data_IF_572139106168
#
_entry.id   IF_572139106168
#
_cell.length_a   1.000
_cell.length_b   1.000
_cell.length_c   1.000
_cell.angle_alpha   90.00
_cell.angle_beta   90.00
_cell.angle_gamma   90.00
#
_symmetry.space_group_name_H-M   'P 1'
#
loop_
_entity.id
_entity.type
_entity.pdbx_description
1 polymer ?
#
# COMPACT_ATOMS: atom_id res chain seq x y z
N UNK A 1 50.94 -16.06 -13.47
CA UNK A 1 50.22 -14.96 -13.69
C UNK A 1 48.70 -14.91 -14.05
N UNK A 2 48.37 -15.46 -15.20
CA UNK A 2 46.93 -16.03 -15.21
C UNK A 2 45.92 -16.25 -14.36
N UNK A 3 46.45 -17.41 -13.91
CA UNK A 3 45.62 -17.79 -12.34
C UNK A 3 45.61 -16.73 -11.28
N UNK A 4 46.25 -15.75 -10.84
CA UNK A 4 45.43 -14.74 -9.78
C UNK A 4 44.58 -13.78 -11.24
N UNK A 5 44.88 -13.20 -12.15
CA UNK A 5 43.69 -12.87 -12.74
C UNK A 5 42.30 -12.99 -12.87
N UNK A 6 41.79 -14.32 -12.53
CA UNK A 6 41.05 -15.05 -12.65
C UNK A 6 40.19 -15.43 -11.12
N UNK A 7 41.38 -15.30 -10.35
CA UNK A 7 40.68 -15.45 -9.02
C UNK A 7 40.08 -13.93 -8.43
N UNK A 8 40.71 -12.90 -8.99
CA UNK A 8 40.41 -11.51 -8.74
C UNK A 8 39.49 -11.24 -9.54
N UNK A 9 39.25 -11.93 -10.50
CA UNK A 9 37.67 -11.59 -11.28
C UNK A 9 36.07 -11.96 -11.11
N UNK A 10 36.38 -13.42 -10.40
CA UNK A 10 35.68 -14.22 -9.61
C UNK A 10 35.21 -13.49 -8.26
N UNK A 11 35.98 -12.87 -7.53
CA UNK A 11 36.29 -12.20 -6.32
C UNK A 11 35.48 -11.12 -6.35
N UNK A 12 35.89 -9.79 -7.68
CA UNK A 12 34.89 -9.28 -8.21
C UNK A 12 33.24 -9.33 -8.72
N UNK A 13 32.83 -10.21 -9.14
CA UNK A 13 31.80 -11.07 -9.20
C UNK A 13 30.31 -11.59 -8.31
N UNK A 14 31.60 -11.81 -7.36
CA UNK A 14 31.02 -12.25 -6.25
C UNK A 14 30.44 -11.27 -5.60
N UNK A 15 31.04 -10.18 -5.13
CA UNK A 15 31.16 -8.91 -4.69
C UNK A 15 30.09 -8.16 -5.09
N UNK A 16 30.04 -7.82 -6.44
CA UNK A 16 29.24 -7.02 -7.43
C UNK A 16 27.78 -8.09 -7.47
N UNK A 17 27.34 -9.02 -7.24
CA UNK A 17 26.37 -10.11 -7.36
C UNK A 17 25.47 -10.06 -5.89
N UNK A 18 26.66 -9.71 -4.70
CA UNK A 18 25.99 -9.67 -3.43
C UNK A 18 25.84 -8.72 -3.09
N UNK A 19 25.99 -7.15 -3.83
CA UNK A 19 25.82 -5.78 -3.54
C UNK A 19 24.75 -5.43 -4.96
N UNK A 20 24.21 -6.28 -5.73
CA UNK A 20 23.33 -6.15 -6.17
C UNK A 20 22.24 -7.05 -5.41
N UNK A 21 21.86 -8.10 -5.50
CA UNK A 21 21.08 -9.00 -4.37
C UNK A 21 20.57 -8.04 -3.31
N UNK A 22 21.60 -7.16 -2.63
CA UNK A 22 21.23 -6.52 -1.25
C UNK A 22 20.41 -5.42 -1.51
N UNK A 23 20.79 -4.67 -2.83
CA UNK A 23 20.02 -3.39 -2.91
C UNK A 23 18.68 -3.78 -3.51
N UNK A 24 18.55 -5.15 -4.36
CA UNK A 24 17.43 -5.53 -4.24
C UNK A 24 16.66 -6.03 -3.50
N UNK A 25 16.87 -6.87 -2.44
CA UNK A 25 16.58 -6.67 -1.13
C UNK A 25 16.00 -5.53 -0.32
N UNK A 26 17.01 -4.80 -0.72
CA UNK A 26 16.31 -3.43 0.57
C UNK A 26 14.96 -2.67 -0.27
N UNK A 27 15.36 -2.53 -1.71
CA UNK A 27 13.90 -1.90 -2.52
C UNK A 27 12.76 -2.79 -1.78
N UNK A 28 12.80 -4.35 -1.97
CA UNK A 28 11.50 -5.04 -1.71
C UNK A 28 11.04 -4.44 -0.27
N UNK A 29 11.61 -4.46 0.83
CA UNK A 29 11.78 -4.49 2.44
C UNK A 29 10.54 -2.87 2.41
N UNK A 30 11.76 -1.84 1.16
CA UNK A 30 11.46 -0.54 1.66
C UNK A 30 9.67 -0.74 0.75
N UNK A 31 9.64 -1.53 -0.01
CA UNK A 31 8.18 -1.54 -0.91
C UNK A 31 7.20 -1.62 0.03
N UNK A 32 7.73 -3.40 0.66
CA UNK A 32 6.82 -3.61 1.89
C UNK A 32 6.65 -3.08 2.70
N UNK A 33 7.51 -2.23 3.23
CA UNK A 33 6.97 -1.13 4.45
C UNK A 33 6.12 -0.26 4.10
N UNK A 34 6.27 0.32 2.78
CA UNK A 34 5.18 1.59 2.53
C UNK A 34 3.66 0.56 2.48
N UNK A 35 3.39 -0.58 1.79
CA UNK A 35 2.46 -1.34 1.95
C UNK A 35 2.21 -1.45 2.99
N UNK A 36 2.53 -1.52 4.50
CA UNK A 36 2.41 -1.80 5.75
C UNK A 36 1.88 -0.04 6.41
N UNK A 37 2.94 0.56 6.11
CA UNK A 37 2.52 1.71 6.62
C UNK A 37 1.08 2.45 5.87
N UNK A 38 0.80 2.56 4.63
CA UNK A 38 -0.38 2.77 3.67
C UNK A 38 -1.56 1.81 4.13
N UNK A 39 -1.40 0.51 4.62
CA UNK A 39 -2.49 -0.30 5.57
C UNK A 39 -2.99 0.54 6.69
N UNK A 40 -2.01 0.45 7.51
CA UNK A 40 -1.99 0.66 8.69
C UNK A 40 -2.61 2.45 9.10
N UNK A 41 -2.23 3.45 8.16
CA UNK A 41 -2.78 4.47 7.81
C UNK A 41 -4.28 4.57 7.37
N UNK A 42 -4.67 3.96 6.68
CA UNK A 42 -6.22 3.44 6.05
C UNK A 42 -7.12 3.00 7.26
N UNK A 43 -6.55 2.21 8.44
CA UNK A 43 -7.04 1.62 9.28
C UNK A 43 -7.75 2.46 10.43
N UNK A 44 -6.16 3.23 10.58
CA UNK A 44 -6.01 4.59 11.40
C UNK A 44 -7.40 5.57 11.32
N UNK A 45 -6.93 5.85 9.99
CA UNK A 45 -7.83 7.06 9.40
C UNK A 45 -9.90 6.69 9.38
N UNK A 46 -9.58 5.48 9.14
CA UNK A 46 -11.46 5.27 9.15
C UNK A 46 -11.68 5.37 10.98
N UNK A 47 -10.88 4.38 11.46
CA UNK A 47 -11.37 4.45 13.18
C UNK A 47 -10.86 5.65 13.41
N UNK A 48 -10.88 6.93 13.54
CA UNK A 48 -10.50 7.85 14.14
C UNK A 48 -11.34 9.25 13.32
N UNK A 49 -11.78 9.17 12.17
CA UNK A 49 -12.11 9.50 11.06
C UNK A 49 -14.25 9.54 11.07
N UNK A 50 -14.13 8.27 11.14
CA UNK A 50 -15.91 7.72 10.91
C UNK A 50 -16.70 8.13 11.82
N UNK A 51 -17.36 8.86 11.01
CA UNK A 51 -19.06 9.63 11.39
C UNK A 51 -19.54 8.31 12.51
N UNK A 52 -20.69 8.56 13.45
CA UNK A 52 -21.20 7.43 14.22
C UNK A 52 -22.43 7.15 13.31
N UNK A 53 -22.56 6.98 12.18
CA UNK A 53 -23.48 6.46 11.01
C UNK A 53 -22.49 6.16 10.23
N UNK A 54 -21.19 5.40 9.86
CA UNK A 54 -20.60 5.15 9.18
C UNK A 54 -21.47 4.69 7.48
N UNK A 55 -21.74 5.20 6.83
CA UNK A 55 -22.11 4.95 5.70
C UNK A 55 -20.24 4.70 5.11
N UNK A 56 -20.78 2.98 4.76
CA UNK A 56 -19.56 2.27 4.28
C UNK A 56 -19.62 1.79 2.83
N UNK A 57 -19.04 2.23 1.91
CA UNK A 57 -18.94 1.52 0.48
C UNK A 57 -17.75 1.07 0.12
N UNK A 58 -17.93 -0.24 -0.44
CA UNK A 58 -17.07 -1.10 -0.62
C UNK A 58 -16.91 -1.63 -2.38
N UNK A 59 -15.91 -1.63 -3.14
CA UNK A 59 -15.89 -2.20 -4.39
C UNK A 59 -14.45 -2.89 -4.25
N UNK A 60 -14.29 -3.48 -5.58
CA UNK A 60 -13.13 -3.91 -5.71
C UNK A 60 -11.84 -2.64 -5.93
N UNK A 61 -12.38 -1.74 -6.54
CA UNK A 61 -11.48 -0.81 -6.79
C UNK A 61 -11.48 0.57 -5.81
N UNK A 62 -12.37 0.63 -5.13
CA UNK A 62 -12.47 1.76 -3.79
C UNK A 62 -12.89 1.41 -2.69
N UNK A 63 -12.90 1.97 -1.94
CA UNK A 63 -13.03 2.19 -0.82
C UNK A 63 -13.61 3.49 -0.26
N UNK A 64 -15.12 3.79 0.01
CA UNK A 64 -15.39 5.10 1.02
C UNK A 64 -15.98 5.00 1.90
N UNK A 65 -15.84 6.00 3.16
CA UNK A 65 -16.65 6.54 4.22
C UNK A 65 -17.20 7.95 4.42
N UNK A 66 -17.97 7.96 4.95
CA UNK A 66 -18.66 9.60 5.53
C UNK A 66 -17.68 9.37 6.82
N UNK A 67 -17.48 10.78 6.90
CA UNK A 67 -16.69 11.25 7.81
C UNK A 67 -17.49 12.80 8.65
N UNK A 68 -16.66 12.85 10.00
CA UNK A 68 -17.01 13.88 10.74
C UNK A 68 -16.10 13.87 12.16
N UNK A 69 -14.90 14.76 11.39
CA UNK A 69 -14.45 14.99 12.38
C UNK A 69 -13.67 16.34 12.41
N UNK A 70 -13.75 17.01 13.51
CA UNK A 70 -13.11 18.58 14.05
C UNK A 70 -13.86 19.45 13.08
N UNK A 71 -14.74 19.26 13.30
CA UNK A 71 -15.91 20.44 12.60
C UNK A 71 -15.93 20.02 10.90
N UNK A 72 -15.06 18.91 10.69
CA UNK A 72 -15.11 18.78 8.50
C UNK A 72 -16.27 16.91 8.78
N UNK A 73 -17.18 17.49 7.68
CA UNK A 73 -17.97 16.46 7.01
C UNK A 73 -17.80 16.31 5.67
N UNK A 74 -18.16 14.96 5.18
CA UNK A 74 -17.53 14.74 3.72
C UNK A 74 -17.49 13.46 3.99
N UNK A 75 -16.97 12.67 2.61
CA UNK A 75 -16.65 11.47 2.41
C UNK A 75 -15.08 11.58 1.79
N UNK A 76 -14.20 10.30 2.52
CA UNK A 76 -13.10 9.99 2.26
C UNK A 76 -12.95 9.10 1.78
N UNK A 77 -12.50 8.68 -0.15
CA UNK A 77 -12.41 7.37 -1.12
C UNK A 77 -10.89 6.98 -0.98
N UNK A 78 -10.66 6.18 -0.89
CA UNK A 78 -9.88 5.38 -1.53
C UNK A 78 -9.77 4.68 -2.74
N UNK A 79 -8.62 4.77 -4.09
CA UNK A 79 -9.15 4.53 -5.49
C UNK A 79 -7.58 3.46 -5.62
N UNK A 80 -8.09 2.55 -6.02
CA UNK A 80 -6.86 1.57 -6.67
C UNK A 80 -7.03 2.05 -7.89
N UNK A 81 -5.74 2.30 -8.84
CA UNK A 81 -5.53 2.93 -9.86
C UNK A 81 -4.30 2.19 -10.72
N UNK A 82 -4.55 1.14 -11.51
CA UNK A 82 -4.08 -0.03 -12.10
C UNK A 82 -3.17 1.24 -13.75
N UNK A 83 -1.99 1.78 -13.81
CA UNK A 83 -1.35 2.41 -15.07
C UNK A 83 -0.19 1.93 -14.93
N UNK A 84 0.13 1.29 -16.54
CA UNK A 84 1.31 0.72 -16.75
C UNK A 84 1.73 -0.22 -16.27
N UNK A 85 1.12 -1.58 -15.65
CA UNK A 85 1.33 -2.73 -14.90
C UNK A 85 1.36 -2.27 -13.82
N UNK A 86 1.51 -0.98 -12.98
CA UNK A 86 1.37 -0.68 -11.71
C UNK A 86 -0.24 -0.05 -10.88
N UNK A 87 -0.24 -0.88 -9.87
CA UNK A 87 -0.97 -0.38 -9.07
C UNK A 87 -1.34 0.48 -7.90
N UNK A 88 -1.60 1.64 -7.78
CA UNK A 88 -1.65 2.86 -7.14
C UNK A 88 -2.47 2.64 -6.16
N UNK A 89 -2.34 3.46 -4.69
CA UNK A 89 -3.83 3.66 -4.11
C UNK A 89 -3.52 4.97 -4.31
N UNK A 90 -4.66 5.83 -4.45
CA UNK A 90 -4.89 6.83 -4.06
C UNK A 90 -5.92 7.75 -2.79
N UNK A 91 -5.61 8.49 -2.09
CA UNK A 91 -7.00 8.52 -1.14
C UNK A 91 -7.10 9.65 -1.75
N UNK A 92 -8.30 10.30 -1.62
CA UNK A 92 -9.40 11.37 -1.35
C UNK A 92 -10.00 12.13 -0.72
N UNK A 93 -9.27 12.75 -0.04
CA UNK A 93 -9.50 13.57 1.21
C UNK A 93 -10.66 14.31 1.59
N UNK A 94 -10.71 15.23 2.47
CA UNK A 94 -11.83 16.36 2.26
C UNK A 94 -11.53 17.62 1.87
N UNK A 95 -12.65 18.30 1.41
CA UNK A 95 -12.19 19.89 0.97
C UNK A 95 -10.73 20.34 1.92
N UNK A 96 -9.53 20.58 1.27
CA UNK A 96 -8.55 21.40 1.41
C UNK A 96 -7.57 20.58 2.54
N UNK A 97 -8.25 19.38 2.24
CA UNK A 97 -6.59 17.87 2.60
C UNK A 97 -6.36 17.74 1.65
N UNK A 98 -6.46 17.56 0.66
CA UNK A 98 -5.91 17.51 -0.65
C UNK A 98 -6.06 15.43 -1.18
N UNK A 99 -5.49 15.53 -2.16
CA UNK A 99 -5.51 13.84 -2.37
C UNK A 99 -3.94 13.27 -2.28
N UNK A 100 -3.70 12.21 -1.20
CA UNK A 100 -2.76 11.84 -1.49
C UNK A 100 -2.35 10.33 -2.13
N UNK A 101 -1.41 10.04 -2.51
CA UNK A 101 -0.96 9.20 -2.74
C UNK A 101 0.01 8.38 -1.61
N UNK A 102 -0.70 6.76 -1.62
CA UNK A 102 -0.28 6.32 -1.07
C UNK A 102 0.93 5.32 -0.96
N UNK A 103 0.90 4.29 -1.44
CA UNK A 103 1.76 3.26 -1.93
C UNK A 103 1.82 3.02 -4.06
N UNK A 104 2.73 2.45 -3.95
CA UNK A 104 2.43 1.98 -5.96
C UNK A 104 2.90 0.54 -5.11
N UNK A 105 2.85 -0.74 -5.90
CA UNK A 105 2.89 -1.78 -6.15
C UNK A 105 3.00 -2.52 -7.41
N UNK A 106 3.38 -3.61 -8.18
CA UNK A 106 3.47 -4.95 -9.28
C UNK A 106 2.61 -5.52 -8.87
N UNK A 107 2.14 -6.07 -7.53
CA UNK A 107 0.86 -6.58 -7.50
C UNK A 107 -0.32 -6.29 -7.09
N UNK A 108 -0.94 -6.81 -7.45
CA UNK A 108 -2.46 -6.97 -7.75
C UNK A 108 -3.18 -6.16 -6.00
N UNK A 109 -3.75 -5.03 -6.57
CA UNK A 109 -4.51 -4.46 -5.61
C UNK A 109 -6.03 -4.56 -5.73
N UNK A 110 -6.47 -4.65 -4.60
CA UNK A 110 -8.01 -4.64 -4.80
C UNK A 110 -8.76 -4.83 -2.89
N UNK A 111 -9.39 -4.08 -3.07
CA UNK A 111 -10.78 -4.27 -1.59
C UNK A 111 -11.50 -5.08 -2.22
N UNK A 112 -11.76 -5.64 -0.57
CA UNK A 112 -12.76 -7.11 -0.36
C UNK A 112 -13.62 -6.77 0.69
N UNK A 113 -14.65 -7.15 1.15
CA UNK A 113 -15.50 -7.87 2.08
C UNK A 113 -16.27 -9.22 2.21
N UNK A 114 -16.06 -9.15 3.22
CA UNK A 114 -16.51 -10.53 3.92
C UNK A 114 -17.51 -10.40 4.92
N UNK A 115 -18.82 -10.55 4.37
CA UNK A 115 -19.55 -10.27 5.44
C UNK A 115 -19.21 -8.78 6.20
N UNK A 116 -19.46 -8.73 7.64
CA UNK A 116 -19.28 -7.08 8.15
C UNK A 116 -17.53 -6.85 7.75
N UNK A 117 -16.64 -7.95 7.36
CA UNK A 117 -15.11 -7.72 7.59
C UNK A 117 -14.89 -6.67 6.19
N UNK A 118 -13.92 -5.81 6.24
CA UNK A 118 -13.41 -4.89 4.94
C UNK A 118 -11.87 -5.04 4.97
N UNK A 119 -11.58 -5.12 3.83
CA UNK A 119 -10.04 -5.64 3.97
C UNK A 119 -9.84 -4.93 2.50
N UNK A 120 -8.05 -4.76 2.01
CA UNK A 120 -7.82 -4.49 1.17
C UNK A 120 -6.62 -5.86 0.53
N UNK A 121 -6.74 -5.99 -0.24
CA UNK A 121 -5.79 -7.76 -0.68
C UNK A 121 -4.97 -7.04 -1.56
N UNK A 122 -3.45 -7.10 -1.41
CA UNK A 122 -2.28 -6.44 -2.32
C UNK A 122 -1.76 -8.23 -2.19
N UNK A 123 -0.81 -8.26 -3.56
CA UNK A 123 -0.77 -9.56 -3.83
C UNK A 123 -1.62 -10.95 -3.61
N UNK A 124 -0.96 -11.79 -2.76
CA UNK A 124 -1.61 -12.92 -1.90
C UNK A 124 -1.79 -12.75 -0.40
N UNK A 125 -1.61 -11.54 0.21
CA UNK A 125 -1.95 -10.92 1.56
C UNK A 125 -3.28 -10.43 1.36
N UNK A 126 -3.97 -10.48 2.42
CA UNK A 126 -5.22 -9.73 2.57
C UNK A 126 -4.97 -9.33 4.00
N UNK A 127 -5.04 -8.11 4.23
CA UNK A 127 -5.18 -6.96 5.28
C UNK A 127 -6.49 -6.11 6.05
N UNK A 128 -6.68 -6.47 7.26
CA UNK A 128 -8.33 -6.08 7.69
C UNK A 128 -8.12 -4.75 7.70
N UNK A 129 -8.99 -4.16 6.80
CA UNK A 129 -8.91 -2.20 7.33
C UNK A 129 -10.31 -2.36 8.58
N UNK A 130 -11.00 -2.88 8.73
CA UNK A 130 -12.28 -2.80 10.00
C UNK A 130 -13.24 -3.65 9.70
N UNK A 131 -14.25 -3.14 10.81
CA UNK A 131 -15.91 -3.66 10.99
C UNK A 131 -16.86 -2.60 10.27
N UNK A 132 -17.65 -2.66 9.00
CA UNK A 132 -18.63 -2.46 9.18
C UNK A 132 -19.91 -2.64 10.10
N UNK A 133 -20.61 -1.72 10.33
CA UNK A 133 -21.58 -2.13 11.19
C UNK A 133 -22.98 -2.54 10.89
#
# INVERSE_FOLDING_TARGET
>A
MFCFCIVIAIGFLSVALASETRARLTLDVDKTLDEFYAVDFMKHEYKVKRSNSPSLFISKDSFSYNVNHRGKKGRITYIVILKDGIYRVVRIGLSGEGNNYLFETEKEVHFSQDGKVFSIVIGDITYDLGVSE
#
